data_IF_981144313201
#
_entry.id   IF_981144313201
#
_cell.length_a   1.000
_cell.length_b   1.000
_cell.length_c   1.000
_cell.angle_alpha   90.00
_cell.angle_beta   90.00
_cell.angle_gamma   90.00
#
_symmetry.space_group_name_H-M   'P 1'
#
loop_
_entity.id
_entity.type
_entity.pdbx_description
1 polymer ?
#
# COMPACT_ATOMS: atom_id res chain seq x y z
N UNK A 1 12.73 9.49 20.73
CA UNK A 1 11.13 9.56 19.74
C UNK A 1 12.13 9.98 18.97
N UNK A 2 11.85 8.68 17.19
CA UNK A 2 12.12 8.72 16.37
C UNK A 2 11.42 9.31 15.58
N UNK A 3 11.87 10.73 15.30
CA UNK A 3 11.02 11.13 14.01
C UNK A 3 11.90 10.91 12.83
N UNK A 4 10.57 9.30 12.65
CA UNK A 4 11.13 8.86 11.17
C UNK A 4 10.77 10.15 10.29
N UNK A 5 12.19 10.53 9.33
CA UNK A 5 11.45 11.25 8.15
C UNK A 5 10.68 10.87 7.27
N UNK A 6 9.33 11.70 7.47
CA UNK A 6 8.05 11.07 6.34
C UNK A 6 8.60 10.76 5.14
N UNK A 7 8.68 9.30 4.64
CA UNK A 7 9.07 9.15 3.14
C UNK A 7 8.28 10.30 2.02
N UNK A 8 9.36 10.77 1.23
CA UNK A 8 8.23 12.01 0.59
C UNK A 8 6.80 11.37 -0.36
N UNK A 9 6.96 10.09 -0.50
CA UNK A 9 5.82 9.21 -0.82
C UNK A 9 4.65 9.63 -0.07
N UNK A 10 4.53 8.45 1.22
CA UNK A 10 3.65 9.38 2.27
C UNK A 10 3.59 10.46 2.67
N UNK A 11 4.22 11.61 2.44
CA UNK A 11 3.98 12.73 2.32
C UNK A 11 2.87 13.36 1.35
N UNK A 12 3.14 12.35 0.41
CA UNK A 12 2.37 12.80 -0.86
C UNK A 12 0.78 12.32 -0.63
N UNK A 13 1.00 10.91 -0.46
CA UNK A 13 -0.16 9.85 -0.24
C UNK A 13 -1.23 10.79 0.57
N UNK A 14 -0.73 11.17 1.99
CA UNK A 14 -1.56 12.25 2.80
C UNK A 14 -2.46 13.35 2.63
N UNK A 15 -1.78 14.17 1.12
CA UNK A 15 -2.03 14.75 0.96
C UNK A 15 -3.31 14.16 -0.34
N UNK A 16 -3.37 13.19 -0.20
CA UNK A 16 -4.19 12.81 -2.02
C UNK A 16 -5.39 11.84 -0.96
N UNK A 17 -5.36 11.26 0.48
CA UNK A 17 -6.31 10.92 0.66
C UNK A 17 -6.74 11.40 1.77
N UNK A 18 -7.96 11.29 2.13
CA UNK A 18 -8.72 12.51 3.27
C UNK A 18 -7.90 12.04 4.69
N UNK A 19 -7.61 10.34 4.80
CA UNK A 19 -7.28 10.47 6.41
C UNK A 19 -5.92 10.48 6.30
N UNK A 20 -5.32 11.43 7.38
CA UNK A 20 -3.60 11.91 7.65
C UNK A 20 -3.11 10.81 7.97
N UNK A 21 -3.34 9.78 8.08
CA UNK A 21 -2.35 8.33 7.99
C UNK A 21 -3.36 6.99 7.55
N UNK A 22 -2.67 7.25 6.48
CA UNK A 22 -2.87 6.10 5.60
C UNK A 22 -2.39 5.02 5.63
N UNK A 23 -2.88 3.87 5.60
CA UNK A 23 -1.93 2.31 5.98
C UNK A 23 -1.17 2.06 4.21
N UNK A 24 0.56 2.08 5.09
CA UNK A 24 1.15 1.28 4.32
C UNK A 24 0.82 0.36 3.37
N UNK A 25 0.89 -0.28 2.09
CA UNK A 25 1.05 -1.76 2.14
C UNK A 25 2.01 -1.59 1.57
N UNK A 26 2.84 -1.63 0.47
CA UNK A 26 3.88 -1.81 -0.10
C UNK A 26 4.49 -0.94 -1.47
N UNK A 27 5.82 -1.36 -1.98
CA UNK A 27 6.21 -0.77 -2.96
C UNK A 27 6.03 -1.87 -4.51
N UNK A 28 5.49 -1.23 -5.42
CA UNK A 28 5.71 -2.14 -6.44
C UNK A 28 7.26 -2.26 -7.26
N UNK A 29 7.37 -3.32 -8.33
CA UNK A 29 9.00 -3.36 -9.09
C UNK A 29 9.24 -1.93 -9.95
N UNK A 30 8.23 -1.17 -9.78
CA UNK A 30 8.27 0.00 -10.21
C UNK A 30 8.90 1.12 -9.50
N UNK A 31 8.91 0.69 -8.10
CA UNK A 31 9.14 1.70 -6.85
C UNK A 31 8.20 2.46 -6.35
N UNK A 32 7.18 2.19 -7.16
CA UNK A 32 5.83 3.10 -6.55
C UNK A 32 5.35 2.68 -5.30
N UNK A 33 5.27 3.38 -4.48
CA UNK A 33 4.73 3.17 -3.08
C UNK A 33 2.86 3.28 -2.82
N UNK A 34 2.20 2.23 -2.50
CA UNK A 34 0.87 2.40 -2.24
C UNK A 34 0.49 2.44 -0.77
N UNK A 35 -0.69 2.87 -0.79
CA UNK A 35 -1.19 3.54 0.37
C UNK A 35 -2.67 3.50 0.37
N UNK A 36 -3.34 2.74 1.34
CA UNK A 36 -4.64 3.11 1.71
C UNK A 36 -5.68 3.85 2.51
N UNK A 37 -6.37 4.27 2.29
CA UNK A 37 -7.59 4.81 3.18
C UNK A 37 -9.02 3.82 3.61
N UNK A 38 -8.96 3.80 4.05
CA UNK A 38 -10.52 2.76 5.04
C UNK A 38 -11.68 3.72 4.78
N UNK A 39 -11.71 5.02 4.76
CA UNK A 39 -12.64 5.93 5.08
C UNK A 39 -13.04 5.91 3.68
N UNK A 40 -12.45 6.38 2.49
CA UNK A 40 -12.67 6.41 1.38
C UNK A 40 -12.71 5.37 0.67
N UNK A 41 -12.40 3.93 0.64
CA UNK A 41 -12.10 2.81 0.08
C UNK A 41 -11.15 3.23 -1.28
N UNK A 42 -10.12 4.01 -0.70
CA UNK A 42 -9.31 4.36 -2.16
C UNK A 42 -7.86 4.21 -1.55
N UNK A 43 -6.98 3.67 -2.61
CA UNK A 43 -5.82 3.86 -2.57
C UNK A 43 -4.82 4.97 -3.07
N UNK A 44 -3.94 5.43 -2.72
CA UNK A 44 -2.85 6.23 -3.32
C UNK A 44 -1.75 5.44 -3.69
N UNK A 45 -1.30 5.71 -5.44
CA UNK A 45 -0.34 5.21 -5.64
C UNK A 45 1.36 6.14 -6.07
N UNK A 46 1.66 6.42 -5.30
CA UNK A 46 2.93 7.22 -5.64
C UNK A 46 4.10 6.87 -6.11
N UNK A 47 4.50 7.54 -7.46
CA UNK A 47 6.21 6.71 -8.30
C UNK A 47 7.23 7.55 -6.88
N UNK A 48 8.35 6.91 -7.19
CA UNK A 48 9.43 7.38 -6.82
C UNK A 48 10.01 8.83 -7.18
N UNK A 49 9.28 9.31 -8.75
CA UNK A 49 9.48 10.78 -9.04
C UNK A 49 8.31 11.42 -8.16
N UNK A 50 7.57 11.45 -7.46
CA UNK A 50 6.58 11.62 -7.01
C UNK A 50 5.32 12.20 -7.56
N UNK A 51 5.28 11.53 -8.74
CA UNK A 51 4.00 11.11 -9.19
C UNK A 51 3.18 10.71 -8.69
N UNK A 52 1.69 10.78 -8.63
CA UNK A 52 0.52 10.24 -7.62
C UNK A 52 -0.89 10.38 -8.52
N UNK A 53 -1.31 8.67 -8.09
CA UNK A 53 -2.69 9.17 -8.53
C UNK A 53 -3.67 8.10 -7.42
N UNK A 54 -4.82 8.63 -7.21
CA UNK A 54 -5.57 7.70 -5.99
C UNK A 54 -7.05 7.15 -7.00
N UNK A 55 -6.83 5.84 -6.57
CA UNK A 55 -7.69 4.71 -6.88
C UNK A 55 -8.93 4.57 -5.89
N UNK A 56 -9.83 4.86 -6.91
CA UNK A 56 -11.09 4.17 -5.69
C UNK A 56 -11.92 2.96 -5.60
N UNK A 57 -11.50 2.24 -5.04
CA UNK A 57 -11.79 0.29 -5.15
C UNK A 57 -13.57 0.83 -6.20
N UNK A 58 -14.01 1.62 -5.57
CA UNK A 58 -15.77 1.77 -6.34
C UNK A 58 -15.87 2.23 -7.79
N UNK A 59 -14.75 2.65 -8.21
CA UNK A 59 -14.71 3.25 -9.43
C UNK A 59 -14.03 2.00 -10.66
N UNK A 60 -13.23 0.82 -10.07
CA UNK A 60 -12.41 -0.30 -10.13
C UNK A 60 -13.66 -1.71 -10.33
N UNK A 61 -13.18 -2.54 -10.55
CA UNK A 61 -13.94 -3.74 -11.24
C UNK A 61 -13.11 -4.39 -9.88
N UNK A 62 -12.59 -3.87 -8.70
CA UNK A 62 -12.33 -4.64 -7.35
C UNK A 62 -13.03 -4.05 -6.29
N UNK A 63 -13.90 -5.15 -5.61
CA UNK A 63 -14.68 -5.25 -4.60
C UNK A 63 -13.77 -5.23 -3.17
N UNK A 64 -12.84 -5.32 -3.55
CA UNK A 64 -12.40 -5.11 -1.84
C UNK A 64 -10.84 -5.05 -1.92
N UNK A 65 -9.92 -4.24 -1.30
CA UNK A 65 -8.57 -3.88 -1.13
C UNK A 65 -7.51 -5.07 -1.31
N UNK A 66 -8.21 -6.67 -1.05
CA UNK A 66 -7.81 -7.72 -1.32
C UNK A 66 -7.03 -8.16 -2.62
N UNK A 67 -8.17 -7.85 -3.93
CA UNK A 67 -8.38 -8.04 -4.71
C UNK A 67 -6.99 -7.01 -5.61
N UNK A 68 -7.17 -5.58 -5.12
CA UNK A 68 -6.62 -4.51 -5.95
C UNK A 68 -4.83 -4.70 -5.33
N UNK A 69 -4.82 -5.80 -4.01
CA UNK A 69 -3.37 -6.40 -3.88
C UNK A 69 -2.97 -7.39 -4.90
N UNK A 70 -3.98 -8.72 -5.08
CA UNK A 70 -3.50 -9.26 -5.73
C UNK A 70 -3.54 -9.02 -7.34
N UNK A 71 -4.13 -8.01 -7.60
CA UNK A 71 -4.01 -7.48 -9.19
C UNK A 71 -2.39 -6.77 -8.98
N UNK A 72 -2.27 -5.77 -7.87
CA UNK A 72 -0.95 -5.14 -7.70
C UNK A 72 0.39 -6.03 -8.28
N UNK A 73 0.02 -7.25 -7.50
CA UNK A 73 1.22 -8.12 -7.28
C UNK A 73 1.35 -8.63 -8.55
N UNK A 74 0.14 -9.41 -9.51
CA UNK A 74 0.07 -9.94 -10.50
C UNK A 74 1.04 -9.00 -12.04
N UNK A 75 0.42 -7.91 -11.85
CA UNK A 75 0.83 -7.02 -13.11
C UNK A 75 1.91 -5.84 -13.10
N UNK A 76 2.33 -5.61 -11.64
CA UNK A 76 3.34 -4.65 -11.59
C UNK A 76 4.25 -5.04 -10.44
N UNK A 77 4.40 -6.13 -10.22
CA UNK A 77 4.94 -7.27 -9.52
C UNK A 77 5.65 -6.37 -8.13
N UNK A 78 5.26 -7.19 -6.78
CA UNK A 78 5.59 -6.61 -5.84
C UNK A 78 6.07 -7.42 -5.08
N UNK A 79 7.38 -6.90 -4.48
CA UNK A 79 8.30 -7.33 -3.57
C UNK A 79 7.86 -7.20 -2.68
N UNK A 80 6.81 -7.71 -1.41
CA UNK A 80 6.32 -7.52 -0.67
C UNK A 80 7.09 -7.55 0.46
N UNK A 81 6.83 -6.06 1.24
CA UNK A 81 7.41 -5.86 2.42
C UNK A 81 6.89 -6.14 3.13
N UNK A 82 7.70 -7.05 4.18
CA UNK A 82 7.32 -8.00 5.58
C UNK A 82 5.79 -8.25 6.07
N UNK A 83 4.86 -7.48 5.88
CA UNK A 83 3.31 -6.75 6.50
C UNK A 83 2.01 -6.77 5.18
N UNK A 84 2.33 -7.15 4.14
CA UNK A 84 0.69 -6.97 3.31
C UNK A 84 1.26 -7.78 2.31
N UNK A 85 0.51 -9.22 2.22
CA UNK A 85 0.55 -9.71 0.68
C UNK A 85 0.52 -11.45 1.20
N UNK A 86 1.33 -11.51 2.40
CA UNK A 86 2.07 -12.91 2.86
C UNK A 86 0.31 -14.07 4.08
N UNK A 87 0.27 -14.55 3.60
CA UNK A 87 -0.85 -15.02 4.31
C UNK A 87 -0.63 -14.65 6.10
N UNK A 88 -1.42 -14.53 6.11
CA UNK A 88 -1.58 -13.89 7.85
C UNK A 88 -0.82 -15.56 8.85
N UNK A 89 -1.36 -16.48 8.46
CA UNK A 89 -0.88 -17.72 8.47
C UNK A 89 0.73 -18.08 8.61
N UNK A 90 1.29 -17.43 7.33
CA UNK A 90 2.87 -17.94 6.99
C UNK A 90 3.42 -17.21 7.82
N UNK A 91 2.69 -15.62 8.53
CA UNK A 91 3.26 -14.53 9.37
C UNK A 91 3.28 -15.44 10.92
N UNK A 92 2.39 -15.73 10.78
CA UNK A 92 2.44 -16.68 12.00
C UNK A 92 3.83 -17.95 12.64
N UNK A 93 3.66 -18.99 11.33
CA UNK A 93 4.59 -19.55 11.37
C UNK A 93 5.88 -19.21 11.56
N UNK A 94 6.58 -18.30 11.25
CA UNK A 94 7.73 -17.38 11.28
C UNK A 94 7.83 -16.88 12.18
N UNK A 95 6.99 -16.33 13.13
CA UNK A 95 6.88 -15.92 14.42
C UNK A 95 6.75 -16.63 15.87
N UNK A 96 6.67 -18.06 15.10
CA UNK A 96 6.59 -19.27 16.38
C UNK A 96 8.13 -20.21 16.00
N UNK A 97 8.54 -19.46 15.12
CA UNK A 97 10.01 -20.40 14.67
C UNK A 97 10.91 -19.89 15.32
N UNK A 98 11.22 -18.42 15.41
CA UNK A 98 11.99 -17.65 16.04
C UNK A 98 11.80 -17.63 17.27
#
# INVERSE_FOLDING_TARGET
MTTTQSNPQERTARKLLTQNQPLFLGIDNGGAAHYWDSYEFAVAVVTADGQAETVELSETSFETLSEWCEYTQNERGWDIGPHVGGSLIDDLIEGVKA
#
